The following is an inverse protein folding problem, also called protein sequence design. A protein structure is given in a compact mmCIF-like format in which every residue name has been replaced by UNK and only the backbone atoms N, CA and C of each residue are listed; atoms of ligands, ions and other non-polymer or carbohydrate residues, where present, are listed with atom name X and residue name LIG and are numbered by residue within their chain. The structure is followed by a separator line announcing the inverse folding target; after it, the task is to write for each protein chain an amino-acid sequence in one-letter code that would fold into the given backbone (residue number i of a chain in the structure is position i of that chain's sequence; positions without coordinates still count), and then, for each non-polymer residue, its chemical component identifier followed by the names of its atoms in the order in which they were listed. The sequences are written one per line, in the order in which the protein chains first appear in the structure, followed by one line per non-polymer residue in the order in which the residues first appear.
data_IF_307014883340
#
_entry.id   IF_307014883340
#
_cell.length_a   1.000
_cell.length_b   1.000
_cell.length_c   1.000
_cell.angle_alpha   90.00
_cell.angle_beta   90.00
_cell.angle_gamma   90.00
#
_symmetry.space_group_name_H-M   'P 1'
#
loop_
_entity.id
_entity.type
_entity.pdbx_description
1 polymer ?
#
# COMPACT_ATOMS: atom_id res chain seq x y z
N UNK A 1 2.63 2.33 -12.25
CA UNK A 1 4.44 1.98 -13.39
C UNK A 1 4.51 0.34 -12.87
N UNK A 2 4.66 -0.33 -13.87
CA UNK A 2 4.71 -1.84 -14.04
C UNK A 2 6.03 -2.29 -14.70
N UNK A 3 6.97 -2.65 -13.99
CA UNK A 3 8.44 -2.99 -15.19
C UNK A 3 7.87 -4.47 -15.51
N UNK A 4 8.46 -4.65 -16.51
CA UNK A 4 8.22 -6.24 -17.10
C UNK A 4 10.15 -6.79 -17.43
N UNK A 5 9.79 -7.93 -17.15
CA UNK A 5 11.11 -9.16 -17.63
C UNK A 5 11.48 -8.58 -18.89
N UNK A 6 12.79 -8.31 -18.91
CA UNK A 6 13.79 -8.68 -20.08
C UNK A 6 13.77 -7.79 -20.51
N UNK A 7 14.48 -7.22 -21.86
CA UNK A 7 14.70 -6.35 -22.59
C UNK A 7 13.98 -5.71 -23.77
N UNK A 8 12.80 -6.30 -24.11
CA UNK A 8 11.99 -5.76 -25.15
C UNK A 8 10.54 -6.12 -24.62
N UNK A 9 9.72 -5.17 -25.24
CA UNK A 9 8.38 -5.66 -25.19
C UNK A 9 7.39 -6.29 -26.00
N UNK A 10 6.37 -6.95 -24.61
CA UNK A 10 5.46 -8.10 -25.78
C UNK A 10 4.81 -7.69 -26.86
N UNK A 11 5.20 -8.58 -27.59
CA UNK A 11 4.89 -8.71 -29.14
C UNK A 11 3.37 -9.22 -29.18
N UNK A 12 2.82 -10.11 -28.20
CA UNK A 12 1.74 -10.55 -28.51
C UNK A 12 0.64 -10.77 -26.97
N UNK A 13 -0.69 -11.02 -26.95
CA UNK A 13 -1.40 -10.98 -25.86
C UNK A 13 -1.16 -12.20 -24.78
N UNK A 14 -0.88 -13.26 -25.23
CA UNK A 14 0.04 -14.29 -24.36
C UNK A 14 1.48 -14.29 -24.24
N UNK A 15 2.70 -13.40 -24.63
CA UNK A 15 3.73 -12.93 -24.47
C UNK A 15 3.77 -11.79 -23.71
N UNK A 16 2.26 -10.97 -23.41
CA UNK A 16 2.18 -10.07 -21.99
C UNK A 16 1.75 -10.77 -20.91
N UNK A 17 0.67 -11.75 -21.05
CA UNK A 17 0.23 -12.84 -19.72
C UNK A 17 2.03 -13.34 -19.34
N UNK A 18 2.55 -13.86 -19.96
CA UNK A 18 4.11 -14.31 -19.49
C UNK A 18 4.80 -13.37 -19.16
N UNK A 19 5.14 -11.99 -19.66
CA UNK A 19 5.62 -11.11 -18.96
C UNK A 19 5.48 -10.84 -17.68
N UNK A 20 3.72 -10.38 -17.51
CA UNK A 20 3.28 -9.91 -15.92
C UNK A 20 3.82 -11.07 -15.16
N UNK A 21 2.77 -12.26 -15.31
CA UNK A 21 3.28 -13.35 -14.37
C UNK A 21 4.77 -13.65 -14.04
N UNK A 22 5.93 -13.39 -14.81
CA UNK A 22 7.43 -13.44 -14.40
C UNK A 22 7.33 -12.13 -13.48
N UNK A 23 7.11 -10.98 -13.99
CA UNK A 23 7.19 -9.42 -13.34
C UNK A 23 6.08 -10.04 -11.64
N UNK A 24 5.29 -10.40 -11.64
CA UNK A 24 4.58 -10.10 -9.87
C UNK A 24 5.28 -11.26 -9.23
N UNK A 25 5.57 -12.73 -9.87
CA UNK A 25 6.11 -13.35 -9.16
C UNK A 25 7.50 -12.73 -8.49
N UNK A 26 7.93 -11.92 -9.19
CA UNK A 26 9.37 -11.51 -8.70
C UNK A 26 9.49 -10.70 -7.32
N UNK A 27 8.20 -10.42 -6.99
CA UNK A 27 8.09 -9.33 -5.89
C UNK A 27 6.66 -9.95 -5.10
N UNK A 28 6.13 -11.21 -4.78
CA UNK A 28 5.01 -12.56 -4.51
C UNK A 28 5.59 -13.71 -4.67
N UNK A 29 5.56 -14.33 -3.77
CA UNK A 29 5.49 -15.85 -3.86
C UNK A 29 4.01 -16.07 -4.31
N UNK A 30 3.85 -16.81 -5.28
CA UNK A 30 2.79 -17.21 -5.83
C UNK A 30 1.65 -18.35 -4.90
N UNK A 31 0.62 -18.63 -5.46
CA UNK A 31 -0.42 -19.58 -4.63
C UNK A 31 -0.57 -20.65 -6.08
N UNK A 32 -0.34 -19.87 -7.37
CA UNK A 32 -0.83 -21.01 -8.67
C UNK A 32 -0.89 -19.60 -9.15
N UNK A 33 -0.96 -19.66 -10.57
CA UNK A 33 -1.14 -18.97 -12.11
C UNK A 33 -1.67 -17.64 -11.42
N UNK A 34 -1.21 -16.45 -11.80
CA UNK A 34 -1.92 -15.11 -11.39
C UNK A 34 -2.79 -14.35 -12.13
N UNK A 35 -2.26 -14.35 -13.73
CA UNK A 35 -2.58 -13.61 -14.80
C UNK A 35 -3.33 -14.34 -15.92
N UNK A 36 -4.53 -13.93 -16.24
CA UNK A 36 -4.99 -14.33 -17.26
C UNK A 36 -5.53 -12.70 -18.11
N UNK A 37 -5.42 -13.04 -19.59
CA UNK A 37 -5.44 -11.64 -20.66
C UNK A 37 -6.12 -12.44 -21.33
N UNK A 38 -7.24 -11.30 -21.98
CA UNK A 38 -8.68 -11.81 -22.98
C UNK A 38 -8.07 -10.58 -24.41
N UNK A 39 -7.70 -11.25 -25.30
CA UNK A 39 -7.54 -10.62 -26.76
C UNK A 39 -8.43 -9.67 -27.21
N UNK A 40 -8.14 -8.69 -27.58
CA UNK A 40 -8.99 -8.47 -28.07
C UNK A 40 -8.19 -7.56 -29.69
N UNK A 41 -7.41 -8.11 -30.04
CA UNK A 41 -6.28 -7.60 -31.25
C UNK A 41 -5.23 -6.56 -30.97
N UNK A 42 -4.37 -7.75 -29.80
CA UNK A 42 -3.12 -6.61 -29.43
C UNK A 42 -2.65 -5.93 -30.53
N UNK A 43 -2.68 -4.74 -30.11
CA UNK A 43 -2.18 -4.18 -28.21
C UNK A 43 -3.33 -4.16 -27.80
N UNK A 44 -4.38 -4.09 -28.39
CA UNK A 44 -5.92 -4.29 -27.69
C UNK A 44 -6.52 -5.13 -27.08
N UNK A 45 -6.83 -4.94 -25.58
CA UNK A 45 -7.17 -6.36 -24.85
C UNK A 45 -8.57 -5.85 -24.44
N UNK A 46 -9.16 -7.07 -24.17
CA UNK A 46 -10.78 -6.73 -23.88
C UNK A 46 -10.78 -7.09 -21.90
N UNK A 47 -9.73 -7.72 -21.44
CA UNK A 47 -9.51 -7.84 -20.32
C UNK A 47 -8.26 -8.17 -19.73
N UNK A 48 -7.51 -7.59 -18.43
CA UNK A 48 -6.60 -8.28 -17.80
C UNK A 48 -6.69 -8.53 -16.58
N UNK A 49 -6.81 -9.74 -15.99
CA UNK A 49 -6.81 -9.88 -14.31
C UNK A 49 -5.83 -10.68 -13.92
N UNK A 50 -5.51 -10.08 -12.66
CA UNK A 50 -4.54 -10.65 -12.10
C UNK A 50 -5.13 -11.25 -10.38
N UNK A 51 -4.93 -12.52 -10.16
CA UNK A 51 -5.31 -13.26 -8.98
C UNK A 51 -4.32 -13.11 -8.09
N UNK A 52 -3.58 -12.44 -7.15
CA UNK A 52 -3.00 -12.58 -5.97
C UNK A 52 -3.55 -13.13 -4.80
N UNK A 53 -4.58 -14.26 -4.95
CA UNK A 53 -5.01 -14.56 -3.88
C UNK A 53 -4.42 -15.80 -3.29
N UNK A 54 -4.21 -15.87 -2.03
CA UNK A 54 -3.05 -16.73 -1.61
C UNK A 54 -1.62 -16.92 -1.20
N UNK A 55 -1.56 -15.58 -2.26
CA UNK A 55 -0.02 -15.14 -2.30
C UNK A 55 0.96 -14.55 -1.17
N UNK A 56 2.30 -14.52 -1.22
CA UNK A 56 2.84 -13.71 -0.33
C UNK A 56 3.63 -12.80 -0.38
N UNK A 57 3.63 -11.57 -0.29
CA UNK A 57 4.64 -10.60 -0.62
C UNK A 57 5.65 -10.45 0.28
N UNK A 58 5.95 -11.62 0.94
CA UNK A 58 7.62 -11.59 1.54
C UNK A 58 7.30 -10.59 2.68
N UNK A 59 8.91 -10.40 3.57
CA UNK A 59 8.94 -9.70 4.66
C UNK A 59 9.39 -7.73 4.04
N UNK A 60 10.24 -8.32 3.39
CA UNK A 60 10.42 -7.09 2.63
C UNK A 60 9.55 -6.16 1.31
N UNK A 61 9.36 -4.85 1.42
CA UNK A 61 8.89 -4.57 0.67
C UNK A 61 9.18 -4.54 -0.93
N UNK A 62 8.86 -4.42 -1.86
CA UNK A 62 8.88 -4.59 -3.54
C UNK A 62 10.10 -2.90 -3.40
N UNK A 63 11.06 -3.24 -3.75
CA UNK A 63 11.62 -1.89 -4.59
C UNK A 63 10.98 -1.11 -5.28
N UNK A 64 10.96 0.30 -5.06
CA UNK A 64 10.00 1.14 -6.49
C UNK A 64 10.55 1.30 -7.31
N UNK A 65 10.03 0.75 -8.41
CA UNK A 65 10.22 1.16 -9.78
C UNK A 65 10.26 2.48 -10.21
N UNK A 66 11.98 2.00 -10.66
CA UNK A 66 12.48 3.46 -11.43
C UNK A 66 11.74 4.26 -12.73
N UNK A 67 11.97 5.58 -12.46
CA UNK A 67 11.16 6.28 -12.99
C UNK A 67 11.46 6.47 -14.41
N UNK A 68 11.17 6.43 -15.45
CA UNK A 68 10.77 6.29 -17.11
C UNK A 68 11.85 7.13 -17.37
N UNK A 69 12.53 6.56 -18.28
CA UNK A 69 13.36 8.04 -19.18
C UNK A 69 13.04 8.31 -20.33
N UNK A 70 12.90 9.41 -20.91
CA UNK A 70 12.53 10.18 -22.00
C UNK A 70 10.76 9.98 -22.51
N UNK A 71 10.41 10.68 -23.47
CA UNK A 71 9.05 10.28 -23.63
C UNK A 71 8.29 8.88 -23.83
N UNK A 72 7.34 8.91 -23.49
CA UNK A 72 5.95 7.59 -22.87
C UNK A 72 5.83 7.45 -24.52
N UNK A 73 5.82 6.34 -24.86
CA UNK A 73 4.75 5.96 -26.02
C UNK A 73 3.62 5.24 -26.06
N UNK A 74 2.80 5.43 -26.88
CA UNK A 74 1.54 4.94 -26.57
C UNK A 74 1.93 2.87 -26.70
N UNK A 75 1.07 2.71 -25.42
CA UNK A 75 1.28 0.72 -25.52
C UNK A 75 -0.26 0.30 -25.63
N UNK A 76 -0.71 -0.06 -24.20
CA UNK A 76 -1.43 -1.06 -24.63
C UNK A 76 -3.34 -0.51 -24.41
N UNK A 77 -4.37 -0.82 -24.62
CA UNK A 77 -5.54 -0.24 -24.30
C UNK A 77 -6.48 -1.90 -23.88
N UNK A 78 -6.92 -1.61 -22.33
CA UNK A 78 -7.93 -2.27 -21.78
C UNK A 78 -9.15 -1.94 -21.63
N UNK A 79 -10.03 -2.43 -21.89
CA UNK A 79 -11.42 -2.37 -21.45
C UNK A 79 -11.88 -2.38 -20.22
N UNK A 80 -11.14 -3.55 -19.64
CA UNK A 80 -11.33 -4.08 -18.24
C UNK A 80 -9.83 -4.25 -17.46
N UNK A 81 -9.70 -3.88 -15.99
CA UNK A 81 -8.52 -4.12 -15.49
C UNK A 81 -8.90 -5.06 -13.84
N UNK A 82 -8.26 -5.85 -13.55
CA UNK A 82 -8.74 -5.99 -12.36
C UNK A 82 -7.08 -6.89 -11.56
N UNK A 83 -7.25 -6.28 -10.57
CA UNK A 83 -6.70 -6.97 -9.37
C UNK A 83 -7.11 -7.62 -8.30
N UNK A 84 -7.03 -9.17 -7.57
CA UNK A 84 -7.27 -9.34 -6.33
C UNK A 84 -6.32 -9.88 -5.67
N UNK A 85 -6.79 -10.09 -4.71
CA UNK A 85 -5.83 -11.09 -3.09
C UNK A 85 -6.49 -11.18 -1.86
N UNK A 86 -6.80 -11.98 -1.74
CA UNK A 86 -7.94 -12.99 -0.76
C UNK A 86 -7.40 -13.92 -0.16
N UNK A 87 -6.64 -13.76 0.83
CA UNK A 87 -6.04 -13.28 1.23
C UNK A 87 -4.34 -13.03 0.95
N UNK A 88 -4.27 -11.57 0.43
CA UNK A 88 -2.68 -11.71 0.39
C UNK A 88 -2.18 -11.83 1.31
N UNK A 89 -1.09 -12.38 1.44
CA UNK A 89 -0.18 -12.39 2.70
C UNK A 89 0.94 -11.47 2.77
N UNK A 90 1.47 -10.45 3.93
CA UNK A 90 2.20 -9.09 3.75
C UNK A 90 2.24 -9.35 4.85
N UNK A 91 4.13 -9.56 5.02
CA UNK A 91 4.80 -9.57 6.61
C UNK A 91 3.55 -10.37 7.32
N UNK A 92 3.15 -11.77 7.01
CA UNK A 92 2.60 -12.39 7.64
C UNK A 92 0.87 -12.17 8.16
N UNK A 93 0.66 -10.88 7.98
CA UNK A 93 -0.57 -10.41 8.10
C UNK A 93 -1.87 -10.36 6.90
N UNK A 94 -2.58 -10.75 6.73
CA UNK A 94 -3.62 -11.48 5.71
C UNK A 94 -4.11 -9.76 5.40
N UNK A 95 -4.21 -9.06 4.27
CA UNK A 95 -4.87 -8.23 3.49
C UNK A 95 -5.78 -8.85 2.54
N UNK A 96 -6.77 -8.50 2.54
CA UNK A 96 -8.01 -8.19 0.98
C UNK A 96 -7.71 -6.85 0.56
N UNK A 97 -7.16 -7.09 -0.50
CA UNK A 97 -6.97 -6.27 -1.72
C UNK A 97 -7.81 -6.64 -2.66
N UNK A 98 -8.34 -5.36 -3.70
CA UNK A 98 -9.22 -5.60 -5.03
C UNK A 98 -8.66 -4.15 -5.47
N UNK A 99 -8.72 -3.98 -6.73
CA UNK A 99 -8.40 -2.69 -7.94
C UNK A 99 -9.18 -3.31 -8.97
N UNK A 100 -9.65 -2.52 -9.73
CA UNK A 100 -11.09 -2.48 -10.83
C UNK A 100 -10.66 -0.97 -11.46
N UNK A 101 -10.59 -1.27 -13.02
CA UNK A 101 -10.50 -0.13 -13.64
C UNK A 101 -11.06 -0.47 -14.99
N UNK A 102 -11.72 0.71 -15.77
CA UNK A 102 -12.32 0.62 -16.65
C UNK A 102 -11.52 1.66 -18.34
N UNK A 103 -11.26 1.33 -18.84
CA UNK A 103 -10.72 1.79 -20.74
C UNK A 103 -9.52 2.63 -20.05
N UNK A 104 -8.66 1.69 -19.88
CA UNK A 104 -7.00 1.43 -18.78
C UNK A 104 -6.47 2.21 -20.29
N UNK A 105 -5.55 3.11 -20.53
CA UNK A 105 -4.61 3.01 -21.20
C UNK A 105 -3.37 3.30 -20.62
N UNK A 106 -2.54 2.65 -21.10
CA UNK A 106 -0.66 2.14 -20.47
C UNK A 106 0.22 2.89 -22.01
N UNK A 107 1.20 3.28 -21.14
CA UNK A 107 1.96 4.16 -22.00
C UNK A 107 3.39 3.29 -21.96
N UNK A 108 4.35 2.93 -22.94
CA UNK A 108 5.16 1.83 -22.73
C UNK A 108 6.54 3.15 -22.94
N UNK A 109 7.33 2.16 -22.06
CA UNK A 109 9.08 3.50 -21.74
C UNK A 109 10.22 2.38 -21.19
N UNK A 110 11.29 3.18 -21.02
CA UNK A 110 12.51 2.69 -20.41
C UNK A 110 12.57 3.45 -19.09
N UNK A 111 13.16 2.14 -18.21
CA UNK A 111 14.48 3.13 -17.30
C UNK A 111 15.40 3.31 -17.39
N UNK A 112 16.24 3.44 -16.59
CA UNK A 112 17.70 3.97 -16.95
C UNK A 112 18.39 3.48 -17.48
N UNK A 113 18.58 1.95 -16.79
CA UNK A 113 19.00 0.73 -17.28
C UNK A 113 18.31 -0.19 -18.11
N UNK A 114 17.50 0.65 -19.80
CA UNK A 114 16.73 0.42 -20.77
C UNK A 114 15.84 -1.02 -20.44
N UNK A 115 15.26 -0.91 -19.37
CA UNK A 115 14.20 -2.37 -19.34
C UNK A 115 13.20 -1.34 -19.71
N UNK A 116 12.49 -2.57 -20.17
CA UNK A 116 10.72 -2.17 -20.49
C UNK A 116 10.20 -2.16 -18.59
N UNK A 117 8.77 -0.65 -18.77
CA UNK A 117 7.80 -0.51 -17.97
C UNK A 117 6.84 0.08 -19.09
N UNK A 118 5.54 -0.88 -17.99
CA UNK A 118 4.57 0.21 -18.48
C UNK A 118 4.06 1.51 -17.48
N UNK A 119 3.77 2.06 -18.02
CA UNK A 119 2.75 3.61 -17.16
C UNK A 119 1.55 3.67 -17.43
N UNK A 120 0.85 3.92 -16.44
CA UNK A 120 -0.62 4.18 -16.35
C UNK A 120 -0.55 6.10 -16.80
N UNK A 121 -1.04 5.66 -18.18
CA UNK A 121 -1.76 6.95 -19.25
C UNK A 121 -2.89 7.55 -18.28
N UNK A 122 -4.21 6.59 -18.26
CA UNK A 122 -5.29 7.16 -17.92
C UNK A 122 -6.25 5.92 -17.70
N UNK A 123 -7.42 6.12 -16.94
CA UNK A 123 -8.45 5.09 -16.90
C UNK A 123 -9.62 5.74 -16.67
N UNK A 124 -10.25 5.28 -17.25
CA UNK A 124 -11.93 6.72 -17.19
C UNK A 124 -12.81 5.73 -15.86
N UNK A 125 -12.62 5.30 -14.95
CA UNK A 125 -13.28 4.77 -13.46
C UNK A 125 -11.90 4.25 -13.09
N UNK A 126 -12.00 3.84 -11.51
CA UNK A 126 -11.13 2.92 -10.90
C UNK A 126 -11.50 2.72 -9.85
N UNK A 127 -11.17 1.52 -8.88
CA UNK A 127 -11.65 1.27 -7.34
C UNK A 127 -10.47 0.57 -6.55
N UNK A 128 -9.93 1.33 -5.37
CA UNK A 128 -9.01 0.25 -5.01
C UNK A 128 -9.68 -0.01 -3.48
N UNK A 129 -10.00 -0.65 -3.44
CA UNK A 129 -10.06 -1.58 -1.85
C UNK A 129 -9.12 -2.34 -0.92
N UNK A 130 -8.40 -1.65 0.35
CA UNK A 130 -7.80 -2.32 1.45
C UNK A 130 -8.29 -2.75 1.90
N UNK A 131 -8.41 -3.91 3.19
CA UNK A 131 -9.27 -4.21 4.41
C UNK A 131 -8.31 -5.33 4.86
N UNK A 132 -8.32 -4.66 6.12
CA UNK A 132 -7.06 -5.47 7.31
C UNK A 132 -7.56 -5.73 8.31
N UNK A 133 -8.07 -6.44 9.45
CA UNK A 133 -8.51 -7.26 10.20
C UNK A 133 -7.33 -6.50 11.44
N UNK A 134 -7.60 -6.36 12.52
CA UNK A 134 -7.27 -5.12 13.71
C UNK A 134 -6.35 -6.14 13.80
N UNK A 135 -6.34 -7.45 14.44
CA UNK A 135 -5.68 -8.63 14.65
C UNK A 135 -4.21 -8.33 13.93
N UNK A 136 -4.65 -8.71 12.37
CA UNK A 136 -3.43 -8.40 11.52
C UNK A 136 -2.99 -7.69 11.49
N UNK A 137 -3.24 -6.24 11.90
CA UNK A 137 -2.66 -4.46 11.62
C UNK A 137 -1.75 -4.85 13.10
N UNK A 138 -2.43 -5.02 14.12
CA UNK A 138 -1.46 -5.21 14.99
C UNK A 138 -0.39 -6.04 15.13
N UNK A 139 -0.36 -7.24 14.45
CA UNK A 139 0.86 -8.47 14.11
C UNK A 139 2.10 -7.57 13.22
N UNK A 140 1.32 -6.36 12.19
CA UNK A 140 2.16 -5.56 11.49
C UNK A 140 3.33 -4.85 12.02
N UNK A 141 2.64 -3.86 12.76
CA UNK A 141 2.75 -3.28 13.66
C UNK A 141 4.03 -4.12 15.07
N UNK A 142 3.66 -4.74 15.13
CA UNK A 142 4.51 -5.35 16.26
C UNK A 142 5.21 -5.53 15.80
N UNK A 143 5.95 -6.55 14.54
CA UNK A 143 7.00 -6.96 14.10
C UNK A 143 7.85 -5.55 13.41
N UNK A 144 7.41 -4.74 12.36
CA UNK A 144 7.96 -3.59 12.61
C UNK A 144 8.29 -3.10 14.02
N UNK A 145 7.97 -2.71 15.14
CA UNK A 145 8.51 -2.73 16.50
C UNK A 145 9.19 -3.34 16.88
N UNK A 146 9.31 -4.39 16.40
CA UNK A 146 10.14 -5.65 17.29
C UNK A 146 11.63 -5.52 16.64
N UNK A 147 11.58 -4.83 15.24
CA UNK A 147 12.56 -5.01 13.96
C UNK A 147 13.47 -3.73 14.68
N UNK A 148 12.68 -2.90 15.06
CA UNK A 148 13.42 -1.85 15.55
C UNK A 148 14.24 -1.72 16.90
N UNK A 149 13.01 -1.99 17.79
CA UNK A 149 13.53 -2.25 19.36
C UNK A 149 14.53 -3.08 19.71
N UNK A 150 14.29 -3.98 19.18
CA UNK A 150 15.90 -5.09 19.52
C UNK A 150 17.15 -4.25 19.11
N UNK A 151 16.78 -3.43 18.28
CA UNK A 151 18.19 -3.04 18.40
C UNK A 151 18.98 -1.83 19.48
N UNK A 152 18.22 -1.71 20.39
CA UNK A 152 18.25 -0.80 21.26
C UNK A 152 18.07 -1.61 22.74
N UNK A 153 18.43 -3.18 22.63
CA UNK A 153 17.85 -3.67 23.67
C UNK A 153 16.67 -4.03 24.58
N UNK A 154 15.77 -3.50 23.64
CA UNK A 154 14.21 -3.46 23.79
C UNK A 154 13.45 -4.61 23.47
N UNK A 155 12.44 -5.21 24.22
CA UNK A 155 11.61 -6.16 23.44
C UNK A 155 10.23 -5.69 23.72
N UNK A 156 9.45 -5.71 22.24
CA UNK A 156 8.34 -5.05 22.83
C UNK A 156 7.33 -6.73 22.27
N UNK A 157 6.93 -7.09 23.41
CA UNK A 157 6.00 -7.94 24.11
C UNK A 157 3.91 -8.05 23.12
N UNK A 158 3.46 -6.33 23.40
CA UNK A 158 2.31 -6.49 22.59
C UNK A 158 2.20 -5.27 22.03
N UNK A 159 1.50 -5.01 21.10
CA UNK A 159 0.53 -3.78 20.60
C UNK A 159 -0.75 -4.29 20.55
N UNK A 160 -1.59 -3.31 20.84
CA UNK A 160 -2.95 -3.47 20.43
C UNK A 160 -3.59 -1.87 19.79
N UNK A 161 -4.32 -2.15 19.21
CA UNK A 161 -5.09 -1.26 18.40
C UNK A 161 -6.52 -0.78 18.63
N UNK A 162 -6.96 0.32 19.06
CA UNK A 162 -7.90 0.84 18.89
C UNK A 162 -9.00 2.25 17.89
N UNK A 163 -9.19 1.88 16.94
CA UNK A 163 -9.54 2.95 16.13
C UNK A 163 -11.09 2.95 15.82
N UNK A 164 -10.85 4.31 15.77
CA UNK A 164 -12.73 5.02 16.49
C UNK A 164 -12.96 5.83 14.78
N UNK A 165 -13.59 5.51 13.87
CA UNK A 165 -14.38 6.34 13.09
C UNK A 165 -14.88 7.26 13.15
N UNK A 166 -14.63 8.58 12.84
CA UNK A 166 -15.19 10.05 13.41
C UNK A 166 -16.17 10.06 12.06
N UNK A 167 -15.73 9.84 10.83
CA UNK A 167 -15.89 10.37 9.46
C UNK A 167 -15.79 9.50 8.34
N UNK A 168 -16.53 9.27 7.02
CA UNK A 168 -15.61 9.00 6.09
C UNK A 168 -14.03 9.04 6.06
N UNK A 169 -13.97 10.56 6.44
CA UNK A 169 -11.95 11.33 6.36
C UNK A 169 -11.74 11.72 7.55
N UNK A 170 -11.99 10.60 8.91
CA UNK A 170 -11.63 10.92 9.68
C UNK A 170 -11.90 9.81 10.92
N UNK A 171 -10.55 9.44 11.36
CA UNK A 171 -10.03 8.42 12.19
C UNK A 171 -9.09 9.11 13.39
N UNK A 172 -9.25 8.63 14.13
CA UNK A 172 -8.78 8.27 15.33
C UNK A 172 -8.30 6.86 15.82
N UNK A 173 -7.11 7.20 16.44
CA UNK A 173 -6.36 5.42 16.49
C UNK A 173 -5.46 6.20 18.51
N UNK A 174 -5.57 4.90 18.85
CA UNK A 174 -5.06 4.48 20.08
C UNK A 174 -3.74 3.68 20.47
N UNK A 175 -2.91 3.38 20.21
CA UNK A 175 -2.13 2.47 20.35
C UNK A 175 -1.51 1.86 21.24
N UNK A 176 -1.65 1.06 21.94
CA UNK A 176 -0.75 0.67 23.43
C UNK A 176 0.24 -0.34 23.20
N UNK A 177 1.08 -0.46 23.70
CA UNK A 177 2.63 -1.16 23.67
C UNK A 177 2.56 -1.39 24.84
N UNK A 178 2.90 -3.07 24.86
CA UNK A 178 4.03 -3.12 26.20
C UNK A 178 5.11 -3.97 25.56
N UNK A 179 6.36 -2.80 26.33
CA UNK A 179 7.67 -3.50 26.27
C UNK A 179 8.31 -3.24 27.29
N UNK A 180 9.82 -4.45 26.85
CA UNK A 180 10.46 -4.49 28.35
C UNK A 180 11.56 -4.44 27.82
N UNK A 181 12.81 -4.16 28.95
CA UNK A 181 14.19 -4.04 29.03
C UNK A 181 14.77 -4.59 29.83
N UNK A 182 15.77 -6.07 30.15
CA UNK A 182 16.05 -6.12 31.20
C UNK A 182 14.62 -7.09 31.83
N UNK A 183 14.69 -6.89 33.11
CA UNK A 183 13.32 -7.14 34.60
C UNK A 183 12.99 -5.77 34.28
N UNK A 184 12.60 -5.15 33.20
CA UNK A 184 11.60 -4.04 33.78
C UNK A 184 10.92 -4.10 32.41
N UNK A 185 9.88 -3.33 32.90
CA UNK A 185 8.71 -3.21 31.94
C UNK A 185 8.29 -1.88 31.75
N UNK A 186 7.52 -1.81 30.44
CA UNK A 186 6.80 0.00 30.22
C UNK A 186 5.78 -0.22 29.10
N UNK A 187 4.59 0.28 29.83
CA UNK A 187 3.10 0.59 29.16
C UNK A 187 3.50 1.29 28.62
N UNK A 188 2.87 1.96 27.39
CA UNK A 188 2.95 3.12 26.25
C UNK A 188 1.43 3.12 25.85
N UNK A 189 1.07 4.62 25.51
CA UNK A 189 -0.32 4.87 24.70
C UNK A 189 0.13 5.57 24.00
N UNK A 190 0.39 5.79 23.01
CA UNK A 190 0.67 6.67 21.74
C UNK A 190 -1.16 6.92 20.99
N UNK A 191 -1.41 8.51 20.96
CA UNK A 191 -2.76 8.44 20.46
C UNK A 191 -2.70 9.28 19.48
N UNK A 192 -3.55 9.87 18.21
CA UNK A 192 -3.57 10.44 16.85
C UNK A 192 -4.88 10.32 16.37
N UNK A 193 -5.10 11.34 15.25
CA UNK A 193 -6.22 11.41 14.45
C UNK A 193 -5.53 11.57 12.73
N UNK A 194 -6.01 10.98 12.02
CA UNK A 194 -5.87 10.76 10.81
C UNK A 194 -6.87 12.25 10.06
N UNK A 195 -7.06 12.89 9.50
CA UNK A 195 -7.97 13.72 8.81
C UNK A 195 -7.17 13.38 7.04
N UNK A 196 -8.70 13.59 6.08
CA UNK A 196 -8.54 13.60 4.63
C UNK A 196 -9.36 15.06 4.15
N UNK A 197 -8.59 16.08 3.81
CA UNK A 197 -9.17 17.49 3.99
C UNK A 197 -10.31 16.94 2.15
N UNK A 198 -10.91 17.95 1.56
CA UNK A 198 -11.64 18.16 0.10
C UNK A 198 -10.50 17.95 -0.90
N UNK A 199 -9.28 18.40 -0.62
CA UNK A 199 -8.07 18.22 -1.69
C UNK A 199 -7.33 17.29 -1.54
N UNK A 200 -8.01 16.21 -1.02
CA UNK A 200 -7.06 14.85 -0.53
C UNK A 200 -6.01 14.91 0.10
N UNK A 201 -5.68 16.05 0.67
CA UNK A 201 -4.59 15.59 1.89
C UNK A 201 -4.90 15.32 3.07
N UNK A 202 -3.69 14.32 3.09
CA UNK A 202 -3.86 13.41 4.60
C UNK A 202 -2.92 14.23 5.59
N UNK A 203 -3.80 14.40 7.08
CA UNK A 203 -3.07 15.00 7.54
C UNK A 203 -2.87 14.29 9.12
N UNK A 204 -1.80 14.68 9.91
CA UNK A 204 -1.81 13.69 11.07
C UNK A 204 -2.05 14.77 12.38
N UNK A 205 -3.03 14.39 13.22
CA UNK A 205 -2.81 15.91 14.28
C UNK A 205 -2.82 14.91 15.30
N UNK A 206 -2.63 15.61 16.64
CA UNK A 206 -2.60 14.82 17.99
C UNK A 206 -1.57 13.82 18.41
N UNK A 207 -0.65 14.06 17.62
CA UNK A 207 -0.08 13.20 18.01
C UNK A 207 0.68 12.89 19.55
N UNK A 208 0.65 12.00 20.71
CA UNK A 208 1.08 11.93 21.65
C UNK A 208 1.38 10.98 22.00
N UNK A 209 2.62 10.53 23.31
CA UNK A 209 2.61 8.97 23.80
C UNK A 209 2.53 10.09 25.12
N UNK A 210 1.97 8.51 26.16
CA UNK A 210 1.89 8.70 27.39
C UNK A 210 2.11 7.24 27.91
N UNK A 211 2.86 7.30 29.03
CA UNK A 211 3.59 6.26 29.18
C UNK A 211 3.67 5.82 30.63
N UNK A 212 3.39 4.92 31.63
CA UNK A 212 2.77 4.83 33.06
C UNK A 212 4.63 4.41 33.49
N UNK A 213 4.49 4.62 34.93
CA UNK A 213 5.99 4.46 35.59
C UNK A 213 7.17 5.27 35.06
N UNK A 214 8.41 5.01 36.14
CA UNK A 214 9.42 6.20 34.91
C UNK A 214 9.92 5.61 34.31
N UNK A 215 9.63 4.24 33.46
CA UNK A 215 10.64 4.05 32.38
C UNK A 215 9.29 3.74 31.25
N UNK A 216 8.17 3.96 31.27
CA UNK A 216 6.93 4.59 30.07
C UNK A 216 7.15 6.21 30.06
N UNK A 217 7.28 7.04 30.96
CA UNK A 217 7.82 8.56 30.91
C UNK A 217 8.88 8.58 29.86
N UNK A 218 10.30 8.02 30.68
CA UNK A 218 11.44 7.88 29.67
C UNK A 218 11.00 7.59 28.61
N UNK A 219 10.58 6.42 28.29
CA UNK A 219 10.24 5.91 26.43
C UNK A 219 9.68 7.44 25.84
N UNK A 220 8.46 7.58 26.54
CA UNK A 220 7.78 8.63 25.84
C UNK A 220 8.66 10.01 25.96
N UNK A 221 9.23 10.14 26.51
CA UNK A 221 10.83 11.39 26.29
C UNK A 221 11.02 11.07 24.68
N UNK A 222 11.53 9.79 24.78
CA UNK A 222 12.22 9.89 23.31
C UNK A 222 11.23 10.11 22.16
N UNK A 223 9.78 9.05 22.52
CA UNK A 223 8.83 8.86 21.26
C UNK A 223 8.11 10.44 20.62
N UNK A 224 8.26 10.75 21.75
CA UNK A 224 7.11 11.86 21.56
C UNK A 224 8.37 13.27 20.49
N UNK A 225 9.37 13.58 20.87
CA UNK A 225 10.35 14.28 19.62
C UNK A 225 10.02 13.63 18.13
N UNK A 226 10.28 12.45 18.27
CA UNK A 226 9.64 11.63 16.51
C UNK A 226 8.02 12.27 16.38
N UNK A 227 7.28 11.46 17.23
CA UNK A 227 5.79 11.86 16.73
C UNK A 227 5.60 13.49 16.68
N UNK A 228 6.69 14.49 17.23
CA UNK A 228 6.06 16.29 16.88
C UNK A 228 6.81 16.38 15.35
N UNK A 229 7.56 15.28 14.71
CA UNK A 229 7.42 15.74 13.37
C UNK A 229 6.58 15.23 12.00
N UNK A 230 5.94 14.87 12.84
CA UNK A 230 4.94 14.39 12.00
C UNK A 230 3.63 15.10 12.15
N UNK A 231 3.08 15.51 13.65
CA UNK A 231 2.04 16.29 14.09
C UNK A 231 1.76 17.21 13.24
N UNK A 232 0.85 17.96 12.93
CA UNK A 232 0.03 18.60 11.90
C UNK A 232 0.68 18.51 10.58
N UNK A 233 1.27 17.48 10.34
CA UNK A 233 1.94 17.42 8.93
C UNK A 233 0.50 17.18 8.14
N UNK A 234 0.58 17.46 6.96
CA UNK A 234 0.26 17.53 5.42
C UNK A 234 0.95 16.33 4.51
N UNK A 235 0.33 15.32 3.44
CA UNK A 235 0.70 14.64 3.39
C UNK A 235 -0.44 14.54 2.03
N UNK A 236 0.18 14.89 1.08
CA UNK A 236 -0.67 15.17 -0.05
C UNK A 236 -0.79 13.59 -0.75
N UNK A 237 -1.91 12.73 -1.04
CA UNK A 237 -2.50 11.95 -1.61
C UNK A 237 -2.26 11.89 -3.19
N UNK A 238 -2.47 13.33 -3.94
CA UNK A 238 -2.32 12.99 -5.25
C UNK A 238 -0.84 13.06 -5.67
N UNK A 239 -0.07 13.16 -4.32
CA UNK A 239 1.57 12.78 -5.04
C UNK A 239 1.89 11.78 -5.24
N UNK A 240 0.72 10.60 -4.79
CA UNK A 240 0.96 9.16 -5.19
C UNK A 240 1.75 8.56 -7.07
N UNK A 241 2.53 7.88 -7.45
CA UNK A 241 2.59 8.57 -8.78
C UNK A 241 1.22 7.71 -9.34
N UNK A 242 0.28 8.40 -10.12
CA UNK A 242 -0.86 7.26 -11.00
C UNK A 242 -0.48 7.42 -12.41
N UNK A 243 0.10 8.27 -13.02
CA UNK A 243 0.62 8.90 -14.09
C UNK A 243 -0.37 10.20 -14.24
N UNK A 244 -1.38 9.98 -15.15
CA UNK A 244 -2.25 11.31 -15.57
C UNK A 244 -3.88 10.91 -15.04
N UNK A 245 -3.66 10.12 -14.35
CA UNK A 245 -4.49 8.73 -13.04
C UNK A 245 -4.96 10.27 -12.37
N UNK A 246 -5.63 10.50 -12.01
CA UNK A 246 -6.47 11.39 -10.63
C UNK A 246 -7.19 10.34 -9.46
N UNK A 247 -6.38 10.56 -8.28
CA UNK A 247 -7.42 10.46 -7.19
C UNK A 247 -8.67 11.43 -6.97
N UNK A 248 -9.66 10.83 -6.97
CA UNK A 248 -10.82 11.22 -7.01
C UNK A 248 -11.57 11.66 -5.75
N UNK A 249 -11.42 10.10 -4.61
CA UNK A 249 -11.84 10.35 -3.46
C UNK A 249 -11.09 9.37 -2.76
N UNK A 250 -11.23 9.22 -1.62
CA UNK A 250 -10.49 8.28 -0.62
C UNK A 250 -11.30 8.43 0.88
N UNK A 251 -12.03 7.45 1.21
CA UNK A 251 -12.57 6.95 2.06
C UNK A 251 -11.47 6.00 3.26
N UNK A 252 -12.46 6.37 4.41
CA UNK A 252 -11.76 5.30 5.66
C UNK A 252 -12.87 4.84 6.59
N UNK A 253 -13.12 3.81 7.14
CA UNK A 253 -13.66 2.78 8.06
C UNK A 253 -13.32 1.84 8.62
N UNK A 254 -13.50 1.94 10.32
CA UNK A 254 -12.81 1.47 10.99
C UNK A 254 -13.98 0.89 11.90
N UNK A 255 -13.67 -0.42 12.36
CA UNK A 255 -14.40 -1.13 13.25
C UNK A 255 -13.20 -2.37 14.03
N UNK A 256 -14.10 -3.68 13.80
CA UNK A 256 -13.01 -4.38 13.67
C UNK A 256 -11.95 -4.76 12.83
N UNK A 257 -12.21 -3.99 11.86
CA UNK A 257 -11.65 -4.23 10.32
C UNK A 257 -11.21 -2.35 9.84
N UNK A 258 -9.66 -2.42 9.23
CA UNK A 258 -9.67 -1.00 8.73
C UNK A 258 -10.08 -1.10 7.23
N UNK A 259 -10.78 -0.81 6.81
CA UNK A 259 -11.66 -0.31 5.51
C UNK A 259 -10.71 0.99 5.06
N UNK A 260 -9.91 0.82 3.65
CA UNK A 260 -9.14 2.21 3.05
C UNK A 260 -10.04 1.61 1.64
N UNK A 261 -10.82 2.78 1.24
CA UNK A 261 -11.17 2.76 -0.56
C UNK A 261 -10.76 4.17 -0.47
N UNK A 262 -10.16 4.12 -1.84
CA UNK A 262 -9.87 5.02 -3.18
C UNK A 262 -10.58 4.78 -4.58
N UNK A 263 -11.01 6.13 -4.88
CA UNK A 263 -11.77 6.01 -6.45
C UNK A 263 -10.52 6.85 -7.23
N UNK A 264 -10.60 6.67 -8.58
CA UNK A 264 -9.67 7.25 -9.45
C UNK A 264 -9.85 7.33 -10.69
N UNK A 265 -9.58 8.24 -11.61
CA UNK A 265 -10.35 8.14 -12.92
C UNK A 265 -9.44 9.28 -13.61
N UNK A 266 -9.42 9.94 -15.07
CA UNK A 266 -10.30 11.09 -15.44
C UNK A 266 -10.73 12.07 -14.78
N UNK A 267 -10.48 13.17 -14.99
CA UNK A 267 -11.12 14.33 -14.43
C UNK A 267 -12.67 14.34 -14.87
N UNK A 268 -14.14 14.42 -14.12
CA UNK A 268 -15.30 14.38 -14.89
C UNK A 268 -15.14 16.01 -15.52
#
# INVERSE_FOLDING_TARGET
MFPLPGKTFPASAEALRAALEQSIASVVRPAGPMVTVEDAGYPKLKAVHISLDGANAGERPPRRPQPPVGAVQPGLQLENFTVSGHPLLVQRARVDFTCTAREVRLGQARDKDGNPLFVLLEAAEGKVEVVVALSDLEALVLAGAKAEAVKQGVSVESVRIELQTRSERNLEAVVQVRAKKLFLSAALRISGSLAIDEQLNARLAGLKCAGEGALGTLACGFIAPQLARFDGREFSLLALPLGEVKLRDVRIAAGRELRVTAQFGRPA
#
